data_IF_077172684985
#
_entry.id   IF_077172684985
#
_cell.length_a   1.000
_cell.length_b   1.000
_cell.length_c   1.000
_cell.angle_alpha   90.00
_cell.angle_beta   90.00
_cell.angle_gamma   90.00
#
_symmetry.space_group_name_H-M   'P 1'
#
loop_
_entity.id
_entity.type
_entity.pdbx_description
1 polymer ?
#
# COMPACT_ATOMS: atom_id res chain seq x y z
N UNK A 1 -15.33 -12.75 -1.87
CA UNK A 1 -13.29 -12.92 -1.60
C UNK A 1 -13.35 -12.76 0.14
N UNK A 2 -12.76 -14.23 0.70
CA UNK A 2 -11.80 -14.02 1.63
C UNK A 2 -10.68 -12.81 1.43
N UNK A 3 -10.80 -12.21 2.62
CA UNK A 3 -9.76 -11.04 2.63
C UNK A 3 -8.44 -12.04 3.20
N UNK A 4 -6.90 -11.97 2.24
CA UNK A 4 -6.18 -12.60 2.74
C UNK A 4 -5.30 -12.24 3.67
N UNK A 5 -5.53 -10.97 4.41
CA UNK A 5 -5.07 -10.22 5.75
C UNK A 5 -6.19 -10.18 7.01
N UNK A 6 -5.86 -10.61 7.86
CA UNK A 6 -6.53 -10.34 9.29
C UNK A 6 -6.83 -8.91 9.42
N UNK A 7 -8.08 -8.66 9.97
CA UNK A 7 -7.86 -6.92 9.89
C UNK A 7 -7.13 -6.30 10.68
N UNK A 8 -7.13 -5.06 10.51
CA UNK A 8 -5.95 -4.57 11.16
C UNK A 8 -4.51 -4.58 10.22
N UNK A 9 -4.68 -5.97 9.65
CA UNK A 9 -3.30 -6.19 8.54
C UNK A 9 -2.61 -5.44 8.03
N UNK A 10 -1.26 -5.76 8.03
CA UNK A 10 -0.43 -4.59 7.21
C UNK A 10 0.00 -5.24 5.87
N UNK A 11 0.10 -4.20 5.01
CA UNK A 11 0.76 -4.69 3.77
C UNK A 11 1.81 -3.33 3.43
N UNK A 12 3.28 -4.12 3.27
CA UNK A 12 4.75 -3.29 2.80
C UNK A 12 4.83 -4.04 1.75
N UNK A 13 4.94 -3.60 0.62
CA UNK A 13 5.66 -3.79 -0.82
C UNK A 13 6.95 -2.66 -1.38
N UNK A 14 7.94 -3.38 -1.65
CA UNK A 14 8.75 -2.34 -2.53
C UNK A 14 8.28 -2.60 -3.83
N UNK A 15 8.32 -1.76 -4.97
CA UNK A 15 8.01 -1.69 -6.27
C UNK A 15 9.23 -0.33 -7.17
N UNK A 16 8.69 -0.29 -8.48
CA UNK A 16 9.13 0.44 -8.93
C UNK A 16 8.92 1.85 -8.92
N UNK A 17 9.59 2.72 -8.72
CA UNK A 17 9.04 4.07 -8.17
C UNK A 17 7.96 4.23 -9.28
N UNK A 18 7.57 4.00 -10.81
CA UNK A 18 6.85 4.41 -11.16
C UNK A 18 5.51 4.11 -11.26
N UNK A 19 5.40 2.86 -10.06
CA UNK A 19 4.69 1.75 -10.03
C UNK A 19 3.63 2.54 -8.36
N UNK A 20 4.55 2.60 -7.83
CA UNK A 20 4.42 2.66 -5.97
C UNK A 20 3.48 3.87 -6.27
N UNK A 21 3.10 4.91 -6.60
CA UNK A 21 1.79 6.01 -6.46
C UNK A 21 0.71 5.37 -6.87
N UNK A 22 0.74 4.95 -8.65
CA UNK A 22 -0.28 4.61 -9.03
C UNK A 22 -1.02 3.02 -7.86
N UNK A 23 -0.39 2.13 -7.32
CA UNK A 23 -0.69 1.29 -6.61
C UNK A 23 -1.48 1.31 -5.66
N UNK A 24 -1.00 2.24 -5.04
CA UNK A 24 -1.45 3.04 -3.63
C UNK A 24 -2.54 3.72 -3.93
N UNK A 25 -2.92 4.30 -4.94
CA UNK A 25 -3.63 4.97 -5.16
C UNK A 25 -5.52 3.57 -5.66
N UNK A 26 -4.48 2.61 -6.43
CA UNK A 26 -5.73 1.50 -6.78
C UNK A 26 -6.07 1.14 -5.06
N UNK A 27 -5.28 0.55 -4.38
CA UNK A 27 -5.28 -0.05 -2.86
C UNK A 27 -6.67 0.89 -1.76
N UNK A 28 -6.15 2.22 -2.08
CA UNK A 28 -7.32 3.55 -1.46
C UNK A 28 -8.33 3.40 -2.54
N UNK A 29 -8.67 3.24 -3.71
CA UNK A 29 -10.29 2.81 -4.34
C UNK A 29 -10.74 1.80 -3.60
N UNK A 30 -10.20 0.66 -3.36
CA UNK A 30 -10.41 -0.36 -2.73
C UNK A 30 -11.02 -0.57 -1.17
N UNK A 31 -10.91 0.53 -0.77
CA UNK A 31 -10.82 1.20 0.95
C UNK A 31 -9.54 0.78 1.83
N UNK A 32 -8.71 0.48 1.17
CA UNK A 32 -7.46 0.22 2.62
C UNK A 32 -7.09 1.63 2.82
N UNK A 33 -6.40 2.02 3.81
CA UNK A 33 -5.49 2.77 3.89
C UNK A 33 -3.96 2.62 4.06
N UNK A 34 -4.02 3.34 2.58
CA UNK A 34 -2.43 3.30 1.95
C UNK A 34 -1.96 4.66 1.68
N UNK A 35 -0.51 4.40 1.42
CA UNK A 35 0.49 5.61 1.50
C UNK A 35 1.47 4.74 0.18
N UNK A 36 2.45 6.06 -0.22
CA UNK A 36 4.10 5.63 -0.39
C UNK A 36 4.95 6.24 0.74
N UNK A 37 6.11 5.44 0.55
CA UNK A 37 7.45 5.85 1.47
C UNK A 37 8.98 6.29 0.84
N UNK A 38 9.40 7.01 0.98
CA UNK A 38 10.47 6.90 0.13
C UNK A 38 11.85 5.97 0.81
N UNK A 39 12.54 5.72 -0.45
CA UNK A 39 13.87 5.18 0.19
C UNK A 39 15.19 6.15 0.74
N UNK A 40 16.09 5.54 0.93
CA UNK A 40 16.99 6.92 1.51
C UNK A 40 17.66 7.83 0.21
N UNK A 41 17.36 7.54 -1.17
CA UNK A 41 17.45 8.26 -1.82
C UNK A 41 16.38 9.68 -2.62
N UNK A 42 14.98 9.37 -1.64
CA UNK A 42 14.01 10.11 -1.72
C UNK A 42 12.92 9.63 -2.74
N UNK A 43 13.62 8.38 -3.52
CA UNK A 43 12.22 7.95 -4.30
C UNK A 43 11.47 6.80 -3.61
N UNK A 44 10.03 7.56 -3.87
CA UNK A 44 8.78 6.82 -3.62
C UNK A 44 8.63 5.43 -4.34
N UNK A 45 8.68 4.21 -3.49
CA UNK A 45 8.90 2.75 -3.74
C UNK A 45 8.84 2.21 -2.69
N UNK A 46 7.93 2.27 -1.72
CA UNK A 46 7.74 1.38 -0.70
C UNK A 46 5.67 1.90 -0.74
N UNK A 47 5.15 0.75 -0.81
CA UNK A 47 3.59 1.36 -0.33
C UNK A 47 3.42 0.42 0.60
N UNK A 48 2.94 1.20 1.60
CA UNK A 48 2.15 0.83 2.96
C UNK A 48 0.74 0.96 2.67
N UNK A 49 0.32 -0.19 3.40
CA UNK A 49 -1.23 -0.12 3.35
C UNK A 49 -1.69 -0.93 4.52
N UNK A 50 -2.95 -0.51 5.24
CA UNK A 50 -3.57 -1.58 6.21
C UNK A 50 -5.04 -1.43 5.93
N UNK A 51 -5.41 -2.85 5.97
CA UNK A 51 -7.01 -3.27 5.07
C UNK A 51 -7.77 -2.89 7.15
N UNK A 52 -8.68 -2.25 6.77
CA UNK A 52 -9.53 -1.65 7.62
C UNK A 52 -10.79 -2.73 7.63
N UNK A 53 -11.22 -2.84 9.08
CA UNK A 53 -12.23 -3.77 9.67
C UNK A 53 -13.51 -3.08 8.43
N UNK A 54 -14.09 -2.96 8.05
CA UNK A 54 -15.70 -3.20 7.81
C UNK A 54 -15.93 -4.15 9.25
#
# INVERSE_FOLDING_TARGET
>A
ATGVLVPGGRLLLELDPRNAPAFAAELRAQGWAAGTAADLTGRERFVTAQWGQR
#
